data_IF_135813728362
#
_entry.id   IF_135813728362
#
_cell.length_a   1.000
_cell.length_b   1.000
_cell.length_c   1.000
_cell.angle_alpha   90.00
_cell.angle_beta   90.00
_cell.angle_gamma   90.00
#
_symmetry.space_group_name_H-M   'P 1'
#
loop_
_entity.id
_entity.type
_entity.pdbx_description
1 polymer ?
#
# COMPACT_ATOMS: atom_id res chain seq x y z
N UNK A 1 20.21 1.72 -32.05
CA UNK A 1 18.96 2.18 -31.13
C UNK A 1 18.94 3.66 -30.98
N UNK A 2 17.61 3.88 -31.01
CA UNK A 2 17.25 5.37 -30.43
C UNK A 2 16.33 5.24 -29.37
N UNK A 3 16.21 5.27 -28.09
CA UNK A 3 16.74 6.80 -27.65
C UNK A 3 15.81 7.70 -27.53
N UNK A 4 14.39 7.86 -27.60
CA UNK A 4 13.12 8.32 -27.60
C UNK A 4 13.10 8.57 -26.06
N UNK A 5 12.58 9.83 -25.88
CA UNK A 5 12.71 10.58 -24.58
C UNK A 5 11.69 9.45 -23.82
N UNK A 6 12.61 9.05 -22.28
CA UNK A 6 12.09 8.51 -21.54
C UNK A 6 10.66 8.91 -20.86
N UNK A 7 10.22 10.37 -20.90
CA UNK A 7 9.15 10.93 -20.63
C UNK A 7 7.90 11.73 -21.82
N UNK A 8 7.46 10.91 -22.76
CA UNK A 8 6.75 11.01 -23.68
C UNK A 8 5.78 11.61 -23.21
N UNK A 9 5.07 11.98 -22.27
CA UNK A 9 3.80 12.75 -21.75
C UNK A 9 3.78 13.89 -22.36
N UNK A 10 3.06 14.31 -23.43
CA UNK A 10 2.22 15.60 -23.42
C UNK A 10 0.89 15.96 -22.98
N UNK A 11 0.98 16.61 -21.69
CA UNK A 11 -0.34 16.90 -21.15
C UNK A 11 -1.23 18.21 -22.00
N UNK A 12 -2.09 18.17 -22.28
CA UNK A 12 -2.96 18.66 -22.63
C UNK A 12 -4.09 18.85 -22.01
N UNK A 13 -4.84 19.82 -22.30
CA UNK A 13 -6.70 20.18 -22.01
C UNK A 13 -6.99 18.67 -22.24
N UNK A 14 -6.97 17.87 -23.02
CA UNK A 14 -7.70 16.48 -23.46
C UNK A 14 -7.06 15.14 -23.23
N UNK A 15 -6.05 15.56 -22.49
CA UNK A 15 -5.28 14.25 -21.88
C UNK A 15 -6.35 13.40 -21.13
N UNK A 16 -6.30 12.54 -21.54
CA UNK A 16 -7.69 11.07 -20.71
C UNK A 16 -7.22 11.15 -19.20
N UNK A 17 -7.73 11.05 -17.99
CA UNK A 17 -7.41 10.10 -16.77
C UNK A 17 -6.94 9.16 -17.26
N UNK A 18 -6.28 8.39 -17.03
CA UNK A 18 -5.30 6.61 -16.98
C UNK A 18 -6.08 6.06 -16.76
N UNK A 19 -6.69 4.76 -17.39
CA UNK A 19 -7.34 3.83 -16.56
C UNK A 19 -6.18 2.86 -15.81
N UNK A 20 -6.77 2.25 -14.33
CA UNK A 20 -5.82 1.30 -13.40
C UNK A 20 -5.18 2.15 -13.38
N UNK A 21 -5.02 3.51 -13.08
CA UNK A 21 -3.37 4.29 -12.48
C UNK A 21 -3.54 3.81 -10.71
N UNK A 22 -1.81 3.70 -10.31
CA UNK A 22 -1.59 3.37 -9.30
C UNK A 22 -1.18 5.03 -8.47
N UNK A 23 -2.21 4.93 -7.37
CA UNK A 23 -1.64 6.04 -6.58
C UNK A 23 -1.09 6.04 -4.96
N UNK A 24 -0.26 6.90 -4.37
CA UNK A 24 0.01 7.26 -3.66
C UNK A 24 -0.33 8.56 -2.51
N UNK A 25 -1.01 8.78 -1.39
CA UNK A 25 -1.73 9.99 -0.77
C UNK A 25 -1.03 9.90 -0.01
N UNK A 26 0.14 11.23 0.22
CA UNK A 26 0.28 11.84 1.36
C UNK A 26 -0.42 12.53 2.06
N UNK A 27 -0.46 13.20 3.39
CA UNK A 27 -0.79 14.02 3.97
C UNK A 27 -0.60 15.35 3.81
N UNK A 28 -0.92 16.36 3.53
CA UNK A 28 -0.75 17.84 3.33
C UNK A 28 0.75 18.10 4.83
N UNK A 29 0.03 17.69 5.82
CA UNK A 29 1.22 17.79 7.01
C UNK A 29 1.80 16.61 8.00
N UNK A 30 2.30 15.93 6.74
CA UNK A 30 3.29 14.40 6.90
C UNK A 30 4.49 14.96 8.15
N UNK A 31 4.89 14.43 9.46
CA UNK A 31 5.76 14.79 10.06
C UNK A 31 6.72 14.14 10.05
N UNK A 32 8.13 14.83 10.39
CA UNK A 32 9.29 13.89 9.89
C UNK A 32 9.69 12.93 10.93
N UNK A 33 9.81 11.24 10.55
CA UNK A 33 10.32 10.76 11.54
C UNK A 33 11.61 10.85 12.40
N UNK A 34 11.66 10.81 13.08
CA UNK A 34 12.76 10.80 14.56
C UNK A 34 13.06 9.54 15.46
N UNK A 35 13.99 9.81 15.68
CA UNK A 35 14.49 8.47 15.94
C UNK A 35 15.44 8.67 17.37
N UNK A 36 15.27 8.27 18.88
CA UNK A 36 16.16 8.24 19.83
C UNK A 36 16.66 7.78 20.26
N UNK A 37 17.96 7.38 20.26
CA UNK A 37 18.71 6.10 20.69
C UNK A 37 19.35 6.82 22.11
N UNK A 38 19.70 5.47 22.92
CA UNK A 38 20.48 5.85 24.37
C UNK A 38 21.36 4.70 24.24
N UNK A 39 22.19 4.72 24.81
CA UNK A 39 23.32 4.11 24.72
C UNK A 39 23.83 4.08 26.18
N UNK A 40 23.91 2.79 27.21
CA UNK A 40 24.31 2.95 28.40
C UNK A 40 25.28 2.19 28.88
N UNK A 41 26.67 2.42 29.51
CA UNK A 41 27.56 1.44 29.60
C UNK A 41 27.93 1.55 30.81
N UNK A 42 28.26 0.33 31.85
CA UNK A 42 28.72 0.71 33.06
C UNK A 42 30.16 -0.41 33.12
N UNK A 43 31.14 0.46 33.47
CA UNK A 43 32.28 -1.02 34.10
C UNK A 43 32.30 -0.64 35.38
N UNK A 44 32.91 -1.58 35.57
CA UNK A 44 33.38 -1.89 37.67
C UNK A 44 34.51 -2.85 37.72
N UNK A 45 35.31 -2.25 38.43
CA UNK A 45 36.73 -3.37 38.76
C UNK A 45 36.46 -3.62 40.10
N UNK A 46 36.59 -5.20 40.62
CA UNK A 46 36.52 -5.56 42.01
C UNK A 46 38.08 -6.10 41.99
N UNK A 47 38.34 -5.77 43.49
CA UNK A 47 39.97 -5.82 43.75
C UNK A 47 41.19 -5.36 42.58
N UNK A 48 42.34 -6.47 42.81
CA UNK A 48 42.71 -6.35 41.85
C UNK A 48 43.00 -7.02 40.33
N UNK A 49 41.79 -7.92 39.95
CA UNK A 49 41.61 -8.54 39.23
C UNK A 49 40.16 -9.25 38.46
N UNK A 50 39.25 -8.52 39.32
CA UNK A 50 38.03 -8.88 38.41
C UNK A 50 36.87 -7.62 37.99
N UNK A 51 36.93 -7.92 36.64
CA UNK A 51 35.78 -6.56 36.09
C UNK A 51 34.85 -6.68 35.38
N UNK A 52 33.49 -6.41 35.88
CA UNK A 52 32.44 -6.17 35.61
C UNK A 52 31.96 -5.06 34.31
N UNK A 53 31.64 -5.52 33.14
CA UNK A 53 30.80 -5.11 32.52
C UNK A 53 29.51 -5.04 32.19
N UNK A 54 28.56 -4.07 32.06
CA UNK A 54 27.28 -4.03 30.98
C UNK A 54 26.73 -3.63 30.36
N UNK A 55 26.46 -3.60 29.06
CA UNK A 55 26.01 -2.79 28.24
C UNK A 55 24.56 -2.54 27.81
N UNK A 56 23.96 -1.31 27.82
CA UNK A 56 22.49 -1.25 27.57
C UNK A 56 22.46 -0.31 25.90
N UNK A 57 21.73 -0.64 25.05
CA UNK A 57 21.09 0.04 24.35
C UNK A 57 19.66 0.08 23.51
N UNK A 58 19.29 1.06 23.67
CA UNK A 58 17.45 1.36 23.79
C UNK A 58 17.11 2.15 22.55
N UNK A 59 16.34 2.45 21.15
CA UNK A 59 15.73 3.11 20.90
C UNK A 59 14.10 3.15 20.75
N UNK A 60 13.92 4.68 20.30
CA UNK A 60 12.43 5.14 20.43
C UNK A 60 12.39 5.77 19.08
N UNK A 61 11.41 5.04 18.41
CA UNK A 61 11.19 5.85 16.85
C UNK A 61 9.60 7.32 16.98
N UNK A 62 9.55 8.44 16.35
CA UNK A 62 8.57 8.70 16.77
C UNK A 62 8.38 9.37 14.91
N UNK A 63 6.67 9.44 14.73
CA UNK A 63 6.57 9.27 13.53
C UNK A 63 6.84 8.49 12.32
N UNK A 64 6.79 7.39 12.77
CA UNK A 64 7.35 6.37 11.74
C UNK A 64 6.29 6.53 11.02
N UNK A 65 7.00 6.43 9.40
CA UNK A 65 5.26 6.42 8.28
C UNK A 65 5.46 4.75 7.90
N UNK A 66 4.23 4.60 7.37
CA UNK A 66 3.23 3.26 7.13
C UNK A 66 2.85 4.06 6.45
N UNK A 67 2.64 2.57 5.08
CA UNK A 67 1.56 2.39 3.98
C UNK A 67 0.75 1.65 4.30
N UNK A 68 -0.47 2.01 4.08
CA UNK A 68 -2.01 0.88 4.05
C UNK A 68 -2.79 1.00 2.58
N UNK A 69 -2.95 -0.06 1.92
CA UNK A 69 -4.11 -0.39 1.10
C UNK A 69 -5.12 0.06 1.38
N UNK A 70 -5.21 1.80 0.63
CA UNK A 70 -6.66 2.69 1.18
C UNK A 70 -7.80 2.12 0.04
N UNK A 71 -7.37 1.02 -1.44
CA UNK A 71 -8.73 0.96 -2.43
C UNK A 71 -8.22 -0.46 -2.17
N UNK A 72 -8.46 -1.26 -1.35
CA UNK A 72 -8.27 -2.92 -1.37
C UNK A 72 -9.05 -3.83 -2.27
N UNK A 73 -8.88 -4.87 -2.88
CA UNK A 73 -9.86 -5.98 -3.59
C UNK A 73 -10.41 -6.52 -2.38
N UNK A 74 -11.83 -6.35 -2.54
CA UNK A 74 -12.67 -7.72 -1.89
C UNK A 74 -12.85 -8.65 -2.38
N UNK A 75 -12.53 -9.73 -1.83
CA UNK A 75 -12.86 -11.41 -2.30
C UNK A 75 -14.67 -11.48 -2.07
N UNK A 76 -14.91 -12.01 -3.18
CA UNK A 76 -16.41 -12.11 -3.52
C UNK A 76 -16.45 -13.17 -4.25
N UNK A 77 -17.66 -14.04 -3.41
CA UNK A 77 -17.99 -15.49 -3.79
C UNK A 77 -19.54 -16.12 -3.46
N UNK A 78 -19.82 -16.29 -4.19
CA UNK A 78 -21.84 -17.15 -3.88
C UNK A 78 -22.00 -18.39 -4.61
N UNK A 79 -20.57 -19.24 -4.43
CA UNK A 79 -20.30 -20.63 -5.11
C UNK A 79 -20.31 -21.22 -6.61
N UNK A 80 -20.36 -19.88 -7.42
CA UNK A 80 -20.77 -20.20 -8.93
C UNK A 80 -19.65 -19.51 -9.02
N UNK A 81 -19.14 -19.70 -10.77
CA UNK A 81 -18.04 -18.98 -11.98
C UNK A 81 -18.18 -17.57 -11.85
N UNK A 82 -19.53 -16.97 -11.36
CA UNK A 82 -20.14 -15.67 -12.17
C UNK A 82 -20.74 -14.80 -11.28
N UNK A 83 -20.29 -13.88 -10.65
CA UNK A 83 -20.97 -12.99 -9.17
C UNK A 83 -21.79 -11.91 -10.06
N UNK A 84 -23.12 -11.62 -10.38
CA UNK A 84 -23.34 -10.25 -10.71
C UNK A 84 -24.01 -9.32 -9.28
N UNK A 85 -23.06 -8.63 -9.39
CA UNK A 85 -23.25 -7.91 -7.74
C UNK A 85 -24.77 -6.42 -8.15
N UNK A 86 -25.03 -6.21 -6.96
CA UNK A 86 -26.29 -5.63 -6.82
C UNK A 86 -25.81 -3.65 -7.98
N UNK A 87 -24.66 -3.62 -7.72
CA UNK A 87 -23.90 -2.22 -8.23
C UNK A 87 -24.26 -2.23 -10.11
N UNK A 88 -24.08 -3.85 -10.43
CA UNK A 88 -24.39 -4.03 -12.00
C UNK A 88 -22.93 -4.59 -12.38
N UNK A 89 -22.11 -4.78 -11.66
CA UNK A 89 -20.65 -5.43 -11.91
C UNK A 89 -20.87 -6.73 -12.35
N UNK A 90 -20.59 -7.46 -13.24
CA UNK A 90 -20.44 -8.36 -13.39
C UNK A 90 -18.59 -9.52 -13.56
N UNK A 91 -18.74 -10.08 -12.23
CA UNK A 91 -17.23 -10.87 -11.99
C UNK A 91 -17.78 -12.20 -12.39
N UNK A 92 -16.41 -12.55 -13.19
CA UNK A 92 -16.45 -13.82 -14.14
C UNK A 92 -15.12 -14.84 -13.92
N UNK A 93 -15.32 -15.93 -13.37
CA UNK A 93 -13.70 -16.63 -13.03
C UNK A 93 -13.76 -17.72 -13.85
N UNK A 94 -13.24 -18.69 -13.82
CA UNK A 94 -12.39 -19.64 -14.69
C UNK A 94 -13.81 -20.69 -15.15
N UNK A 95 -13.57 -21.25 -16.72
CA UNK A 95 -14.75 -21.85 -16.40
C UNK A 95 -14.84 -23.23 -15.85
N UNK A 96 -16.22 -23.71 -15.89
CA UNK A 96 -15.89 -25.05 -14.65
C UNK A 96 -15.67 -24.89 -12.98
N UNK A 97 -15.34 -23.41 -12.69
CA UNK A 97 -14.68 -23.08 -11.77
C UNK A 97 -15.80 -22.72 -10.68
N UNK A 98 -15.81 -22.54 -9.46
CA UNK A 98 -16.73 -22.44 -8.24
C UNK A 98 -16.40 -21.06 -7.86
N UNK A 99 -15.38 -20.33 -8.34
CA UNK A 99 -14.92 -19.18 -7.49
C UNK A 99 -15.15 -17.78 -8.76
N UNK A 100 -15.95 -16.84 -8.57
CA UNK A 100 -15.64 -15.77 -9.22
C UNK A 100 -14.93 -14.52 -9.42
N UNK A 101 -13.80 -14.95 -8.27
CA UNK A 101 -12.78 -14.02 -7.63
C UNK A 101 -12.05 -14.60 -8.51
N UNK A 102 -11.33 -13.44 -9.39
CA UNK A 102 -9.25 -14.02 -9.56
C UNK A 102 -8.39 -13.11 -9.70
N UNK A 103 -7.61 -13.21 -10.09
CA UNK A 103 -6.44 -12.10 -10.09
C UNK A 103 -6.93 -11.18 -11.44
N UNK A 104 -7.33 -11.88 -12.01
CA UNK A 104 -7.27 -10.93 -13.76
C UNK A 104 -8.47 -10.00 -13.55
N UNK A 105 -9.73 -10.36 -12.78
CA UNK A 105 -10.26 -8.99 -12.52
C UNK A 105 -10.62 -8.45 -10.85
N UNK A 106 -8.87 -8.34 -10.43
CA UNK A 106 -8.72 -7.73 -9.04
C UNK A 106 -9.24 -6.10 -9.21
N UNK A 107 -9.15 -5.88 -10.14
CA UNK A 107 -9.66 -4.44 -10.16
C UNK A 107 -10.73 -4.07 -10.21
N UNK A 108 -11.81 -5.09 -10.85
CA UNK A 108 -12.94 -4.81 -10.69
C UNK A 108 -14.03 -4.93 -9.28
N UNK A 109 -12.97 -5.49 -8.65
CA UNK A 109 -13.24 -5.78 -6.87
C UNK A 109 -12.64 -5.15 -6.22
N UNK A 110 -12.01 -3.93 -6.33
CA UNK A 110 -11.36 -2.96 -5.78
C UNK A 110 -12.68 -1.73 -5.04
N UNK A 111 -12.55 -1.36 -3.49
CA UNK A 111 -13.46 -0.37 -3.05
C UNK A 111 -14.28 0.46 -3.69
N UNK A 112 -13.31 1.38 -4.40
CA UNK A 112 -13.36 2.63 -5.54
C UNK A 112 -14.26 1.88 -6.67
N UNK A 113 -13.74 1.03 -7.35
CA UNK A 113 -14.74 0.09 -8.40
C UNK A 113 -16.05 -0.52 -8.18
N UNK A 114 -16.27 -0.62 -7.04
CA UNK A 114 -17.56 -1.21 -6.58
C UNK A 114 -18.51 -0.10 -6.04
N UNK A 115 -17.56 0.92 -5.38
CA UNK A 115 -18.24 2.43 -5.23
C UNK A 115 -19.50 2.85 -6.63
N UNK A 116 -18.40 3.03 -7.46
CA UNK A 116 -18.58 3.91 -8.72
C UNK A 116 -18.40 3.33 -10.10
N UNK A 117 -18.07 2.20 -10.39
CA UNK A 117 -17.59 1.75 -11.98
C UNK A 117 -16.83 2.74 -12.76
N UNK A 118 -17.66 3.51 -13.31
CA UNK A 118 -17.48 4.08 -13.91
C UNK A 118 -16.17 5.65 -13.47
N UNK A 119 -16.01 5.68 -12.66
CA UNK A 119 -15.02 6.09 -12.01
C UNK A 119 -13.90 5.30 -11.29
N UNK A 120 -14.02 4.47 -11.04
CA UNK A 120 -13.29 3.41 -10.15
C UNK A 120 -12.60 2.75 -11.02
N UNK A 121 -12.53 2.86 -12.34
CA UNK A 121 -11.89 1.87 -13.46
C UNK A 121 -10.96 2.52 -13.61
N UNK A 122 -10.80 4.11 -13.34
CA UNK A 122 -9.37 4.14 -13.36
C UNK A 122 -8.57 4.28 -12.23
N UNK A 123 -8.79 3.44 -11.15
CA UNK A 123 -7.93 3.47 -10.30
C UNK A 123 -7.69 2.08 -9.92
N UNK A 124 -6.54 1.79 -9.54
CA UNK A 124 -5.91 0.58 -9.13
C UNK A 124 -5.64 0.52 -7.92
N UNK A 125 -4.14 0.07 -7.44
CA UNK A 125 -3.98 -0.31 -6.15
C UNK A 125 -3.87 1.60 -5.48
N UNK A 126 -4.19 2.11 -4.34
CA UNK A 126 -3.97 3.17 -3.22
C UNK A 126 -3.73 3.20 -2.67
N UNK A 127 -2.13 3.09 -2.19
CA UNK A 127 -1.99 3.58 -0.89
C UNK A 127 -1.32 4.56 -0.21
N UNK A 128 -2.23 4.99 1.11
CA UNK A 128 -2.31 6.01 1.61
C UNK A 128 -1.31 5.81 3.03
N UNK A 129 -0.65 7.02 3.77
CA UNK A 129 -0.08 6.95 4.41
C UNK A 129 -0.64 8.07 5.96
N UNK A 130 -1.07 7.39 6.58
CA UNK A 130 -1.62 8.17 7.91
C UNK A 130 -0.76 9.08 8.35
N UNK A 131 -1.82 9.99 9.15
CA UNK A 131 -1.25 11.04 9.58
C UNK A 131 -1.08 10.41 11.29
N UNK A 132 0.72 10.44 11.68
CA UNK A 132 1.19 10.45 12.98
C UNK A 132 1.18 11.71 13.61
#
# INVERSE_FOLDING_TARGET
QPGGNPFPIALDKNSPFPLTGVYTVFPWNLKKPYLNQWNLSIQHQFGANWLVTGNYIGNNIIHMLYRYEANPAIYIFNGTNTCRLPNGVTLTGPLGGTECSTIGNTNQRRVLYLQNPAMGQCFNSRADVPRG
#
